data_IF_968194495423
#
_entry.id   IF_968194495423
#
_cell.length_a   1.000
_cell.length_b   1.000
_cell.length_c   1.000
_cell.angle_alpha   90.00
_cell.angle_beta   90.00
_cell.angle_gamma   90.00
#
_symmetry.space_group_name_H-M   'P 1'
#
loop_
_entity.id
_entity.type
_entity.pdbx_description
1 polymer ?
#
# COMPACT_ATOMS: atom_id res chain seq x y z
N UNK A 1 0.86 -17.52 16.11
CA UNK A 1 -0.15 -16.70 14.80
C UNK A 1 1.38 -16.37 14.25
N UNK A 2 1.30 -17.08 12.92
CA UNK A 2 2.81 -16.52 12.13
C UNK A 2 2.48 -15.07 11.31
N UNK A 3 3.50 -14.43 11.99
CA UNK A 3 3.54 -13.10 11.46
C UNK A 3 4.30 -12.81 10.10
N UNK A 4 3.80 -11.50 9.63
CA UNK A 4 4.47 -11.32 8.14
C UNK A 4 5.83 -11.47 7.95
N UNK A 5 7.15 -11.04 9.82
CA UNK A 5 8.16 -11.29 9.41
C UNK A 5 8.91 -13.25 8.94
N UNK A 6 7.96 -13.61 10.28
CA UNK A 6 7.89 -15.36 10.05
C UNK A 6 7.84 -15.77 8.77
N UNK A 7 6.90 -15.54 8.27
CA UNK A 7 6.16 -15.78 6.37
C UNK A 7 7.54 -15.06 5.14
N UNK A 8 8.08 -14.12 5.61
CA UNK A 8 9.29 -13.39 4.98
C UNK A 8 10.53 -14.52 5.41
N UNK A 9 10.70 -14.77 6.07
CA UNK A 9 11.91 -15.88 6.61
C UNK A 9 11.51 -17.13 6.16
N UNK A 10 10.79 -17.52 6.53
CA UNK A 10 10.37 -19.10 5.87
C UNK A 10 10.26 -18.66 4.01
N UNK A 11 10.13 -17.90 3.51
CA UNK A 11 9.86 -17.69 1.95
C UNK A 11 11.33 -17.64 1.74
N UNK A 12 12.39 -16.51 2.56
CA UNK A 12 13.82 -16.54 1.80
C UNK A 12 14.33 -18.02 2.30
N UNK A 13 14.17 -18.62 3.43
CA UNK A 13 14.46 -19.95 3.72
C UNK A 13 14.30 -20.91 2.77
N UNK A 14 13.09 -20.93 1.80
CA UNK A 14 12.82 -22.00 0.71
C UNK A 14 13.02 -21.70 -0.09
N UNK A 15 13.54 -20.82 -0.58
CA UNK A 15 14.41 -20.52 -1.79
C UNK A 15 15.35 -21.50 -2.63
N UNK A 16 15.61 -22.63 -1.65
CA UNK A 16 16.47 -23.42 -1.97
C UNK A 16 15.92 -24.74 -2.59
N UNK A 17 14.76 -25.29 -1.87
CA UNK A 17 13.87 -26.25 -2.70
C UNK A 17 12.57 -26.37 -3.60
N UNK A 18 13.14 -26.57 -4.72
CA UNK A 18 11.93 -26.77 -6.07
C UNK A 18 10.85 -25.46 -6.30
N UNK A 19 11.40 -25.21 -7.50
CA UNK A 19 10.45 -24.51 -8.31
C UNK A 19 9.22 -24.79 -9.12
N UNK A 20 8.40 -25.32 -7.87
CA UNK A 20 7.03 -26.43 -8.46
C UNK A 20 5.80 -26.58 -7.60
N UNK A 21 5.41 -25.92 -6.20
CA UNK A 21 4.78 -26.05 -5.44
C UNK A 21 4.57 -24.80 -4.88
N UNK A 22 2.88 -23.87 -5.57
CA UNK A 22 2.82 -22.42 -4.63
C UNK A 22 2.04 -23.29 -3.29
N UNK A 23 2.52 -23.93 -2.78
CA UNK A 23 1.61 -23.81 -1.28
C UNK A 23 2.16 -22.45 -0.16
N UNK A 24 1.02 -21.51 -1.00
CA UNK A 24 0.94 -20.43 0.32
C UNK A 24 0.46 -20.69 1.13
N UNK A 25 1.18 -20.83 2.61
CA UNK A 25 1.00 -21.17 3.92
C UNK A 25 -0.36 -20.01 3.71
N UNK A 26 -1.97 -20.55 4.37
CA UNK A 26 -2.92 -19.58 4.62
C UNK A 26 -3.04 -18.60 5.38
N UNK A 27 -3.24 -17.48 4.98
CA UNK A 27 -3.23 -16.27 5.56
C UNK A 27 -4.40 -15.47 5.47
N UNK A 28 -4.52 -15.41 6.90
CA UNK A 28 -6.19 -14.70 7.48
C UNK A 28 -6.23 -14.94 8.95
N UNK A 29 -6.74 -13.82 9.91
CA UNK A 29 -6.88 -14.22 11.08
C UNK A 29 -8.21 -14.30 11.12
N UNK A 30 -8.47 -15.83 11.23
CA UNK A 30 -9.92 -16.27 10.71
C UNK A 30 -9.99 -17.59 9.67
N UNK A 31 -9.80 -19.34 10.01
CA UNK A 31 -10.47 -19.89 9.49
C UNK A 31 -11.18 -20.01 8.62
N UNK A 32 -10.75 -19.68 7.12
CA UNK A 32 -11.19 -19.93 6.10
C UNK A 32 -10.55 -20.32 4.50
N UNK A 33 -10.59 -21.54 4.81
CA UNK A 33 -9.44 -22.74 3.37
C UNK A 33 -9.89 -21.49 2.87
N UNK A 34 -8.57 -21.12 1.76
CA UNK A 34 -8.83 -20.72 0.28
C UNK A 34 -8.40 -21.71 -0.32
N UNK A 35 -10.08 -22.29 -1.09
CA UNK A 35 -10.16 -23.16 -1.99
C UNK A 35 -8.98 -22.60 -3.53
N UNK A 36 -8.61 -23.57 -4.07
CA UNK A 36 -7.83 -23.00 -4.98
C UNK A 36 -8.43 -22.48 -6.12
N UNK A 37 -8.98 -21.56 -6.70
CA UNK A 37 -9.63 -20.34 -7.35
C UNK A 37 -8.52 -19.96 -8.10
N UNK A 38 -8.73 -21.07 -9.52
CA UNK A 38 -7.33 -20.70 -10.50
C UNK A 38 -6.85 -19.33 -10.46
N UNK A 39 -5.84 -19.16 -10.09
CA UNK A 39 -5.44 -17.22 -9.86
C UNK A 39 -5.28 -17.01 -8.51
N UNK A 40 -3.91 -16.95 -8.43
CA UNK A 40 -3.25 -17.14 -6.99
C UNK A 40 -3.81 -15.51 -6.40
N UNK A 41 -3.39 -14.80 -5.50
CA UNK A 41 -3.54 -13.62 -4.89
C UNK A 41 -3.20 -12.36 -6.27
N UNK A 42 -4.76 -11.93 -6.03
CA UNK A 42 -4.72 -10.77 -7.03
C UNK A 42 -4.73 -9.39 -6.30
N UNK A 43 -3.82 -8.24 -7.12
CA UNK A 43 -3.79 -7.11 -6.73
C UNK A 43 -3.78 -6.10 -7.48
N UNK A 44 -4.57 -4.93 -7.00
CA UNK A 44 -5.11 -3.72 -7.85
C UNK A 44 -4.10 -2.74 -7.54
N UNK A 45 -3.53 -1.92 -8.59
CA UNK A 45 -2.96 -0.75 -8.48
C UNK A 45 -3.36 0.10 -9.18
N UNK A 46 -3.66 1.38 -8.71
CA UNK A 46 -3.83 2.62 -8.49
C UNK A 46 -2.43 2.99 -9.08
N UNK A 47 -2.57 3.57 -10.32
CA UNK A 47 -1.40 4.59 -10.77
C UNK A 47 -1.90 5.89 -10.89
N UNK A 48 -1.18 6.83 -10.41
CA UNK A 48 -1.96 8.24 -9.99
C UNK A 48 -0.88 9.23 -10.47
N UNK A 49 -1.17 10.20 -11.41
CA UNK A 49 -0.13 11.23 -11.57
C UNK A 49 -0.72 12.88 -11.42
N UNK A 50 -0.25 13.45 -10.87
CA UNK A 50 -0.86 15.17 -10.94
C UNK A 50 -0.81 15.17 -12.59
N UNK A 51 -1.70 16.46 -12.45
CA UNK A 51 -1.74 17.19 -13.70
C UNK A 51 -2.83 15.68 -14.59
N UNK A 52 -3.57 14.71 -14.00
CA UNK A 52 -3.38 13.57 -14.87
C UNK A 52 -2.65 12.43 -15.38
N UNK A 53 -3.45 11.91 -16.11
CA UNK A 53 -2.50 10.16 -16.74
C UNK A 53 -3.13 10.26 -18.15
N UNK A 54 -2.06 10.30 -18.99
CA UNK A 54 -2.59 10.24 -20.72
C UNK A 54 -2.12 8.65 -20.77
N UNK A 55 -3.84 8.17 -21.26
CA UNK A 55 -4.37 7.07 -21.46
C UNK A 55 -3.81 6.31 -22.82
N UNK A 56 -3.06 6.89 -23.14
CA UNK A 56 -2.05 6.67 -24.30
C UNK A 56 -0.58 5.81 -23.68
N UNK A 57 -0.22 6.69 -22.50
CA UNK A 57 1.20 6.02 -21.85
C UNK A 57 0.81 4.47 -21.27
N UNK A 58 -0.83 3.65 -21.19
CA UNK A 58 -0.55 2.42 -20.51
C UNK A 58 -1.44 1.41 -21.42
N UNK A 59 -2.51 1.87 -21.94
CA UNK A 59 -3.53 1.27 -22.97
C UNK A 59 -2.84 1.43 -24.75
N UNK A 60 -2.38 -0.11 -24.76
CA UNK A 60 -1.93 -0.85 -26.35
C UNK A 60 -2.59 -0.35 -27.25
N UNK A 61 -2.07 0.55 -28.37
CA UNK A 61 -2.66 1.02 -29.83
C UNK A 61 -4.17 0.13 -30.06
N UNK A 62 -4.73 0.48 -30.59
CA UNK A 62 -6.52 0.34 -31.14
C UNK A 62 -6.97 -0.29 -29.93
N UNK A 63 -7.02 -0.05 -28.49
CA UNK A 63 -7.88 -0.99 -27.12
C UNK A 63 -8.74 0.16 -26.88
N UNK A 64 -9.65 -0.02 -27.11
CA UNK A 64 -10.66 0.97 -26.35
C UNK A 64 -11.98 0.36 -25.04
N UNK A 65 -11.80 -1.22 -24.85
CA UNK A 65 -12.50 -1.61 -23.81
C UNK A 65 -11.34 -2.63 -22.92
N UNK A 66 -11.26 -2.87 -21.71
CA UNK A 66 -10.50 -3.88 -21.14
C UNK A 66 -10.92 -5.52 -21.78
N UNK A 67 -9.93 -5.85 -22.68
CA UNK A 67 -9.78 -7.16 -23.26
C UNK A 67 -8.31 -7.58 -22.80
N UNK A 68 -8.36 -9.54 -23.39
CA UNK A 68 -6.90 -9.73 -23.21
C UNK A 68 -5.77 -8.96 -23.83
N UNK A 69 -4.55 -9.00 -23.07
CA UNK A 69 -3.40 -8.54 -23.58
C UNK A 69 -2.32 -9.29 -24.50
N UNK A 70 -2.78 -10.57 -23.92
CA UNK A 70 -1.97 -11.57 -25.01
C UNK A 70 -1.44 -11.34 -26.15
N UNK A 71 -1.87 -10.55 -27.60
CA UNK A 71 -1.62 -10.26 -28.71
C UNK A 71 -1.39 -9.19 -28.97
N UNK A 72 -1.61 -7.75 -27.57
CA UNK A 72 -0.85 -6.53 -27.89
C UNK A 72 0.42 -6.41 -28.13
N UNK A 73 1.08 -5.32 -27.64
CA UNK A 73 2.55 -4.85 -27.52
C UNK A 73 2.16 -3.73 -26.67
N UNK A 74 2.87 -3.98 -25.48
CA UNK A 74 2.52 -2.90 -24.05
C UNK A 74 3.18 -1.22 -25.02
N UNK A 75 2.63 -0.32 -24.47
CA UNK A 75 3.37 0.77 -25.06
C UNK A 75 4.86 1.40 -24.30
N UNK A 76 5.77 1.54 -24.68
CA UNK A 76 7.02 2.02 -24.15
C UNK A 76 7.31 2.41 -22.57
N UNK A 77 6.13 3.34 -22.60
CA UNK A 77 6.79 3.60 -20.80
C UNK A 77 6.09 2.00 -19.75
N UNK A 78 5.28 1.20 -20.37
CA UNK A 78 4.90 0.26 -19.83
C UNK A 78 5.49 -1.58 -20.44
N UNK A 79 6.81 -1.22 -21.36
CA UNK A 79 7.29 -1.82 -22.11
C UNK A 79 7.60 -2.97 -20.91
N UNK A 80 8.25 -2.52 -20.12
CA UNK A 80 9.01 -3.90 -18.88
C UNK A 80 7.99 -4.37 -18.74
N UNK A 81 6.90 -4.52 -18.75
CA UNK A 81 5.81 -5.36 -17.93
C UNK A 81 5.43 -6.58 -19.23
N UNK A 82 6.21 -6.69 -20.39
CA UNK A 82 5.68 -6.92 -21.18
C UNK A 82 5.54 -8.89 -20.85
N UNK A 83 7.07 -9.09 -20.10
CA UNK A 83 7.20 -10.59 -19.31
C UNK A 83 5.53 -10.69 -18.49
N UNK A 84 5.12 -9.95 -18.02
CA UNK A 84 3.85 -10.27 -16.99
C UNK A 84 2.48 -10.14 -18.02
N UNK A 85 2.43 -9.93 -19.31
CA UNK A 85 1.37 -9.66 -20.02
C UNK A 85 0.17 -10.47 -19.80
N UNK A 86 0.07 -11.65 -19.33
CA UNK A 86 -0.26 -12.90 -19.23
C UNK A 86 -1.46 -13.09 -17.95
N UNK A 87 -0.21 -12.29 -16.85
CA UNK A 87 -0.97 -12.30 -15.57
C UNK A 87 -1.26 -10.60 -15.61
N UNK A 88 -1.23 -9.89 -16.02
CA UNK A 88 -1.72 -8.25 -16.26
C UNK A 88 -3.40 -8.02 -16.67
N UNK A 89 -4.07 -7.25 -16.19
CA UNK A 89 -5.07 -6.42 -16.55
C UNK A 89 -5.28 -5.17 -16.26
N UNK A 90 -5.66 -4.45 -17.15
CA UNK A 90 -5.45 -2.34 -17.80
C UNK A 90 -7.44 -2.56 -17.47
N UNK A 91 -7.88 -1.99 -16.54
CA UNK A 91 -9.29 -1.57 -16.41
C UNK A 91 -8.97 -0.27 -17.54
N UNK A 92 -9.63 0.08 -18.55
CA UNK A 92 -9.94 1.18 -19.03
C UNK A 92 -11.07 1.99 -18.74
N UNK A 93 -11.39 3.34 -19.23
CA UNK A 93 -12.94 4.24 -19.10
C UNK A 93 -12.54 4.68 -17.44
N UNK A 94 -11.90 4.27 -16.36
CA UNK A 94 -11.70 4.92 -15.06
C UNK A 94 -11.29 6.51 -15.67
N UNK A 95 -11.91 7.38 -15.00
CA UNK A 95 -11.54 8.85 -14.83
C UNK A 95 -12.44 9.16 -14.04
N UNK A 96 -11.24 10.83 -13.72
CA UNK A 96 -11.70 11.37 -12.69
C UNK A 96 -12.54 12.38 -12.72
N UNK A 97 -13.38 12.60 -13.42
CA UNK A 97 -14.64 13.35 -13.72
C UNK A 97 -15.30 14.00 -12.48
N UNK A 98 -15.22 13.34 -11.47
CA UNK A 98 -15.76 13.25 -9.90
C UNK A 98 -14.74 14.55 -9.02
N UNK A 99 -13.15 14.82 -9.58
CA UNK A 99 -12.11 15.59 -8.78
C UNK A 99 -12.60 17.27 -10.08
N UNK A 100 -13.13 17.11 -10.85
CA UNK A 100 -13.32 18.55 -11.90
C UNK A 100 -13.94 19.65 -10.85
N UNK A 101 -13.63 20.88 -10.73
CA UNK A 101 -12.60 21.52 -11.69
C UNK A 101 -11.03 21.65 -11.12
N UNK A 102 -10.76 20.70 -9.98
CA UNK A 102 -9.69 20.74 -9.08
C UNK A 102 -8.73 19.95 -10.24
N UNK A 103 -7.66 21.26 -9.90
CA UNK A 103 -6.00 20.73 -10.18
C UNK A 103 -5.03 20.06 -9.96
N UNK A 104 -5.36 19.54 -8.48
CA UNK A 104 -5.43 18.88 -7.36
C UNK A 104 -6.09 17.91 -6.10
N UNK A 105 -6.82 16.86 -6.40
CA UNK A 105 -7.85 16.84 -5.71
C UNK A 105 -7.65 15.74 -4.25
N UNK A 106 -6.21 15.33 -4.74
CA UNK A 106 -5.60 14.56 -2.87
C UNK A 106 -6.21 13.87 -2.79
N UNK A 107 -6.93 13.61 -1.37
CA UNK A 107 -7.64 12.56 -0.79
C UNK A 107 -9.03 12.49 -1.98
N UNK A 108 -9.40 13.11 -2.73
CA UNK A 108 -10.57 13.22 -3.70
C UNK A 108 -10.36 12.74 -4.44
N UNK A 109 -9.30 12.33 -4.90
CA UNK A 109 -9.01 11.21 -6.43
C UNK A 109 -9.41 10.27 -6.30
N UNK A 110 -8.97 9.42 -5.17
CA UNK A 110 -9.30 8.23 -4.82
C UNK A 110 -11.18 7.62 -3.83
N UNK A 111 -11.54 9.09 -3.10
CA UNK A 111 -12.35 8.94 -2.53
C UNK A 111 -13.72 9.69 -2.75
N UNK A 112 -14.03 10.03 -3.59
CA UNK A 112 -15.05 10.72 -4.50
C UNK A 112 -15.99 11.21 -3.68
N UNK A 113 -15.32 11.97 -2.73
CA UNK A 113 -15.31 13.29 -2.35
C UNK A 113 -14.97 14.66 -2.46
N UNK A 114 -14.98 15.65 -2.26
CA UNK A 114 -13.76 17.03 -2.18
C UNK A 114 -12.78 16.72 -1.47
N UNK A 115 -11.86 17.50 -2.42
CA UNK A 115 -10.36 17.21 -1.20
C UNK A 115 -10.04 18.51 -2.41
N UNK A 116 -8.90 18.88 -1.54
CA UNK A 116 -7.91 20.02 -1.59
C UNK A 116 -6.58 19.90 -0.87
N UNK A 117 -5.51 20.78 -1.41
CA UNK A 117 -4.25 21.03 -0.29
C UNK A 117 -4.68 21.10 1.07
N UNK A 118 -4.05 20.50 2.06
CA UNK A 118 -4.37 20.86 3.44
C UNK A 118 -5.87 20.29 3.52
N UNK A 119 -6.42 19.76 3.14
CA UNK A 119 -8.16 19.31 3.50
C UNK A 119 -7.71 18.26 4.30
N UNK A 120 -7.95 16.74 5.37
CA UNK A 120 -8.12 16.29 5.64
C UNK A 120 -9.46 15.26 4.99
N UNK A 121 -9.31 13.93 4.90
CA UNK A 121 -10.29 13.04 4.31
C UNK A 121 -11.35 13.32 4.97
N UNK A 122 -12.32 12.94 4.16
CA UNK A 122 -13.95 13.25 4.35
C UNK A 122 -14.10 11.57 4.93
N UNK A 123 -13.41 10.64 4.15
CA UNK A 123 -13.70 9.63 4.30
C UNK A 123 -13.07 8.18 3.56
N UNK A 124 -13.03 7.22 3.52
CA UNK A 124 -12.09 6.15 3.08
C UNK A 124 -12.12 6.23 1.67
N UNK A 125 -10.70 5.60 1.34
CA UNK A 125 -10.37 5.83 -0.35
C UNK A 125 -10.75 4.63 -1.06
N UNK A 126 -11.54 4.29 -2.36
CA UNK A 126 -11.28 2.94 -3.18
C UNK A 126 -10.27 2.22 -2.87
N UNK A 127 -8.96 2.46 -3.31
CA UNK A 127 -8.00 1.58 -2.47
C UNK A 127 -8.10 0.50 -1.40
N UNK A 128 -8.50 1.77 -0.56
CA UNK A 128 -8.28 0.81 0.77
C UNK A 128 -9.93 0.05 1.22
N UNK A 129 -10.81 0.64 0.39
CA UNK A 129 -11.72 -0.33 0.67
C UNK A 129 -11.54 -1.39 -0.31
N UNK A 130 -11.15 -1.44 -1.28
CA UNK A 130 -11.01 -2.50 -2.54
C UNK A 130 -9.96 -3.69 -1.59
N UNK A 131 -9.39 -3.27 -0.83
CA UNK A 131 -7.83 -4.02 0.25
C UNK A 131 -8.47 -5.00 0.99
N UNK A 132 -10.17 -4.14 1.85
CA UNK A 132 -10.44 -5.20 2.84
C UNK A 132 -11.39 -6.25 1.46
N UNK A 133 -11.82 -5.68 0.31
CA UNK A 133 -12.78 -7.32 -0.22
C UNK A 133 -11.88 -8.11 -0.78
N UNK A 134 -10.33 -7.98 -0.90
CA UNK A 134 -9.30 -8.54 -1.61
C UNK A 134 -8.99 -9.82 -0.48
N UNK A 135 -8.17 -11.34 -1.11
CA UNK A 135 -7.44 -11.88 0.14
C UNK A 135 -6.15 -11.40 0.34
N UNK A 136 -5.91 -11.46 1.71
CA UNK A 136 -4.76 -11.03 2.73
C UNK A 136 -3.58 -11.60 1.66
N UNK A 137 -3.08 -10.17 1.35
CA UNK A 137 -1.38 -10.83 0.87
C UNK A 137 -0.35 -10.62 1.40
N UNK A 138 0.81 -10.93 1.90
CA UNK A 138 2.58 -10.74 2.17
C UNK A 138 2.50 -9.31 2.28
N UNK A 139 2.46 -8.41 1.37
CA UNK A 139 2.04 -7.06 1.54
C UNK A 139 1.03 -6.47 1.80
N UNK A 140 1.00 -5.57 2.84
CA UNK A 140 -0.33 -4.84 3.05
C UNK A 140 -0.70 -3.87 2.07
N UNK A 141 -2.25 -2.60 2.71
CA UNK A 141 -1.83 -1.53 1.55
C UNK A 141 -0.85 -0.86 1.35
N UNK A 142 -0.09 -1.03 0.24
CA UNK A 142 0.95 0.16 0.44
C UNK A 142 0.73 1.39 -0.89
N UNK A 143 1.30 2.54 0.04
CA UNK A 143 0.69 3.75 -0.86
C UNK A 143 2.40 4.11 -1.29
N UNK A 144 2.55 4.22 -2.59
CA UNK A 144 4.06 4.72 -2.72
C UNK A 144 4.12 5.94 -3.19
N UNK A 145 5.21 6.90 -2.70
CA UNK A 145 5.11 8.16 -3.95
C UNK A 145 6.44 8.53 -4.16
N UNK A 146 6.21 9.45 -5.51
CA UNK A 146 7.05 10.03 -6.21
C UNK A 146 7.15 11.63 -6.27
N UNK A 147 8.60 11.71 -5.40
CA UNK A 147 8.98 13.38 -5.92
C UNK A 147 10.34 14.13 -5.97
N UNK A 148 10.69 14.93 -6.63
CA UNK A 148 11.96 15.22 -6.34
C UNK A 148 12.90 14.43 -5.40
N UNK A 149 14.20 14.25 -5.83
CA UNK A 149 15.19 13.55 -4.64
C UNK A 149 15.19 13.79 -4.00
N UNK A 150 15.68 15.90 -3.46
CA UNK A 150 15.21 15.76 -2.30
C UNK A 150 13.80 16.53 -1.47
N UNK A 151 13.10 16.39 -1.57
CA UNK A 151 11.55 15.86 -1.01
C UNK A 151 11.40 14.62 -0.66
N UNK A 152 11.70 13.85 -1.27
CA UNK A 152 12.08 12.40 -0.63
C UNK A 152 12.78 12.09 0.31
N UNK A 153 13.97 12.51 0.08
CA UNK A 153 14.77 12.68 1.16
C UNK A 153 14.19 13.33 2.52
N UNK A 154 14.14 14.85 2.45
CA UNK A 154 13.37 15.80 3.54
C UNK A 154 11.95 15.14 3.91
N UNK A 155 11.42 14.82 3.20
CA UNK A 155 9.58 14.12 3.67
C UNK A 155 9.66 12.83 3.28
N UNK A 156 10.11 12.08 3.67
CA UNK A 156 10.22 10.77 3.43
C UNK A 156 9.24 9.75 3.30
N UNK A 157 8.01 10.37 3.64
CA UNK A 157 6.43 10.20 3.90
C UNK A 157 5.52 11.25 3.79
N UNK A 158 4.52 11.09 2.83
CA UNK A 158 3.54 12.44 2.69
C UNK A 158 2.16 11.09 2.82
N UNK A 159 1.02 12.24 3.12
CA UNK A 159 -0.01 11.81 3.16
C UNK A 159 -1.52 12.16 2.67
N UNK A 160 -1.46 11.96 1.14
CA UNK A 160 -2.07 13.47 0.18
C UNK A 160 -3.26 12.56 -0.46
N UNK A 161 -3.38 11.29 -0.90
CA UNK A 161 -4.38 10.34 -1.84
C UNK A 161 -5.26 8.98 -1.04
N UNK A 162 -4.49 8.50 0.16
CA UNK A 162 -4.95 7.10 0.05
C UNK A 162 -5.77 7.46 2.29
N UNK A 163 -7.30 6.69 2.36
CA UNK A 163 -7.32 7.37 3.90
C UNK A 163 -8.11 6.18 3.81
N UNK A 164 -8.35 5.73 5.50
CA UNK A 164 -9.20 4.46 5.93
C UNK A 164 -10.53 5.20 6.09
N UNK A 165 -10.31 6.15 6.61
CA UNK A 165 -11.48 6.93 7.39
C UNK A 165 -11.49 8.62 7.07
N UNK A 166 -12.69 8.85 7.69
CA UNK A 166 -12.62 10.59 8.06
C UNK A 166 -11.50 10.91 8.91
N UNK A 167 -10.29 11.78 8.60
CA UNK A 167 -9.40 12.50 9.07
C UNK A 167 -8.42 11.34 9.53
N UNK A 168 -8.26 9.98 8.95
CA UNK A 168 -7.54 9.33 8.81
C UNK A 168 -6.81 8.55 7.96
N UNK A 169 -5.55 9.46 7.13
CA UNK A 169 -4.97 9.97 6.41
C UNK A 169 -3.93 8.28 6.28
N UNK A 170 -4.06 7.64 5.31
CA UNK A 170 -2.85 6.59 4.85
C UNK A 170 -1.58 6.62 4.38
N UNK A 171 -0.28 6.97 5.15
CA UNK A 171 1.31 7.44 4.90
C UNK A 171 1.15 6.77 3.47
N UNK A 172 1.81 7.71 2.52
CA UNK A 172 2.85 7.73 1.12
C UNK A 172 4.00 7.60 1.54
N UNK A 173 4.89 6.29 0.97
CA UNK A 173 6.25 6.41 1.57
C UNK A 173 6.96 6.69 0.15
N UNK A 174 7.65 8.14 0.11
CA UNK A 174 8.15 8.78 -1.16
C UNK A 174 9.82 8.09 -1.28
N UNK A 175 10.71 7.59 -0.03
CA UNK A 175 11.90 7.30 -0.11
C UNK A 175 12.07 5.58 -0.53
N UNK A 176 12.20 5.46 -1.23
CA UNK A 176 12.45 3.73 -1.90
C UNK A 176 13.32 2.85 -0.81
N UNK A 177 14.55 3.70 -0.21
CA UNK A 177 15.24 3.17 -0.01
C UNK A 177 14.92 2.52 1.37
N UNK A 178 14.43 3.83 2.14
CA UNK A 178 13.65 3.80 3.49
C UNK A 178 12.43 2.49 3.40
N UNK A 179 11.59 2.57 2.36
CA UNK A 179 10.21 1.68 2.27
C UNK A 179 10.96 0.35 2.20
N UNK A 180 11.97 0.18 1.37
CA UNK A 180 12.86 -1.32 1.08
C UNK A 180 13.50 -1.85 2.65
N UNK A 181 14.15 -0.94 3.55
CA UNK A 181 14.05 -1.38 4.39
C UNK A 181 13.42 -1.36 5.48
N UNK A 182 12.12 -0.69 5.49
CA UNK A 182 10.69 -1.06 6.15
C UNK A 182 10.43 -2.47 5.85
N UNK A 183 10.24 -2.38 4.59
CA UNK A 183 9.32 -3.80 4.36
C UNK A 183 10.53 -5.09 4.28
N UNK A 184 11.69 -5.24 3.88
CA UNK A 184 12.53 -6.27 4.12
C UNK A 184 13.46 -6.73 5.16
N UNK A 185 13.96 -5.49 6.48
CA UNK A 185 15.07 -4.92 7.67
C UNK A 185 14.81 -5.83 7.77
N UNK A 186 13.43 -6.97 8.59
CA UNK A 186 13.61 -7.68 9.43
C UNK A 186 14.12 -9.33 8.96
N UNK A 187 14.11 -9.44 7.83
CA UNK A 187 15.13 -10.34 6.95
C UNK A 187 16.28 -10.52 6.64
N UNK A 188 16.80 -8.92 6.42
CA UNK A 188 18.19 -8.80 6.51
C UNK A 188 18.99 -9.42 7.39
N UNK A 189 20.66 -9.12 7.16
CA UNK A 189 21.82 -9.78 8.35
C UNK A 189 22.60 -8.36 8.86
N UNK A 190 23.27 -8.91 9.45
CA UNK A 190 24.10 -7.83 9.80
C UNK A 190 23.33 -6.07 10.27
N UNK A 191 23.76 -4.98 10.18
CA UNK A 191 23.52 -4.15 10.99
C UNK A 191 22.42 -3.67 10.57
N UNK A 192 21.74 -3.71 9.42
CA UNK A 192 20.71 -3.46 8.95
C UNK A 192 19.13 -4.15 9.75
N UNK A 193 19.26 -5.58 9.87
CA UNK A 193 18.92 -5.98 10.69
C UNK A 193 18.47 -5.32 12.32
N UNK A 194 19.27 -5.29 12.96
CA UNK A 194 19.86 -4.18 14.21
C UNK A 194 19.09 -3.01 14.50
N UNK A 195 19.67 -2.36 13.32
CA UNK A 195 19.02 -1.21 13.10
C UNK A 195 17.48 -1.10 13.19
N UNK A 196 16.81 -2.15 12.30
CA UNK A 196 15.38 -2.65 12.22
C UNK A 196 14.92 -2.93 13.47
N UNK A 197 15.08 -4.14 14.07
CA UNK A 197 14.99 -4.65 15.33
C UNK A 197 14.83 -3.14 16.29
N UNK A 198 15.74 -2.69 16.40
CA UNK A 198 16.04 -0.99 17.32
C UNK A 198 14.89 -0.24 17.27
N UNK A 199 14.45 0.21 16.00
CA UNK A 199 13.60 1.12 16.00
C UNK A 199 12.04 0.61 16.50
N UNK A 200 11.80 -0.77 15.58
CA UNK A 200 10.96 -1.32 15.55
C UNK A 200 10.39 -1.45 17.21
N UNK A 201 10.93 -1.57 17.92
CA UNK A 201 11.27 -2.27 19.40
C UNK A 201 10.89 -0.50 20.27
N UNK A 202 11.46 0.81 19.67
CA UNK A 202 11.12 1.65 20.26
C UNK A 202 10.10 2.27 19.63
N UNK A 203 9.26 2.14 18.77
CA UNK A 203 8.03 2.76 18.58
C UNK A 203 6.59 1.41 19.25
N UNK A 204 7.35 0.69 19.09
CA UNK A 204 6.36 -0.39 19.82
C UNK A 204 6.11 0.26 22.06
N UNK A 205 7.11 -0.01 22.06
CA UNK A 205 7.71 0.89 23.83
C UNK A 205 7.23 2.24 23.90
N UNK A 206 7.04 3.11 22.64
CA UNK A 206 6.68 4.54 22.79
C UNK A 206 4.92 4.28 22.54
N UNK A 207 4.45 3.39 21.51
CA UNK A 207 2.91 3.17 21.52
C UNK A 207 2.40 2.67 23.11
N UNK A 208 2.78 1.95 23.60
CA UNK A 208 2.65 1.52 25.28
C UNK A 208 2.43 1.96 25.83
N UNK A 209 3.70 3.49 26.21
CA UNK A 209 3.92 4.02 26.86
C UNK A 209 2.40 4.91 26.86
N UNK A 210 1.99 5.49 25.30
CA UNK A 210 1.39 6.73 24.74
C UNK A 210 0.01 5.71 25.37
N UNK A 211 -0.69 4.52 25.11
CA UNK A 211 -1.74 3.79 25.24
C UNK A 211 -2.27 4.34 26.81
N UNK A 212 -1.05 3.37 27.63
CA UNK A 212 -0.73 3.54 28.90
C UNK A 212 -1.37 5.03 29.82
N UNK A 213 -1.03 6.09 29.27
CA UNK A 213 -1.50 7.70 29.55
C UNK A 213 -3.09 8.26 28.84
N UNK A 214 -2.99 7.87 27.97
CA UNK A 214 -4.31 7.74 27.44
C UNK A 214 -5.62 7.60 27.70
N UNK A 215 -5.39 6.54 29.25
CA UNK A 215 -6.66 5.92 29.93
C UNK A 215 -7.39 7.19 30.94
N UNK A 216 -6.37 8.47 31.06
CA UNK A 216 -6.65 9.30 32.35
C UNK A 216 -7.86 10.85 31.63
N UNK A 217 -7.36 10.53 30.21
CA UNK A 217 -8.23 11.86 29.19
C UNK A 217 -9.51 11.68 29.11
N UNK A 218 -10.08 12.90 29.10
CA UNK A 218 -11.30 13.05 28.89
C UNK A 218 -11.90 12.57 27.62
N UNK A 219 -13.08 12.09 27.74
CA UNK A 219 -14.00 11.38 26.72
C UNK A 219 -14.06 12.45 25.21
N UNK A 220 -14.21 13.18 24.98
CA UNK A 220 -13.65 14.44 24.46
C UNK A 220 -12.46 14.08 23.65
N UNK A 221 -10.98 14.14 24.13
CA UNK A 221 -9.73 14.04 23.66
C UNK A 221 -9.46 12.46 23.73
N UNK A 222 -10.05 11.59 23.82
CA UNK A 222 -10.02 10.04 23.77
C UNK A 222 -9.74 9.67 22.49
N UNK A 223 -10.58 9.89 21.78
CA UNK A 223 -10.75 9.78 20.49
C UNK A 223 -9.18 10.41 19.36
N UNK A 224 -9.39 11.72 19.77
CA UNK A 224 -8.10 11.79 18.94
C UNK A 224 -6.84 11.76 19.59
N UNK A 225 -6.87 11.22 20.86
CA UNK A 225 -5.71 10.56 21.19
C UNK A 225 -5.53 9.19 21.04
N UNK A 226 -6.44 8.19 20.47
CA UNK A 226 -6.48 7.19 20.29
C UNK A 226 -6.13 6.86 19.21
N UNK A 227 -6.37 7.72 18.07
CA UNK A 227 -5.82 8.04 16.48
C UNK A 227 -4.16 8.17 16.72
N UNK A 228 -4.14 9.37 17.83
CA UNK A 228 -2.43 9.18 17.65
C UNK A 228 -1.66 8.25 18.26
N UNK A 229 -2.14 7.45 18.97
CA UNK A 229 -1.51 5.98 19.14
C UNK A 229 -1.32 5.03 18.11
N UNK A 230 -2.65 4.88 17.81
CA UNK A 230 -2.99 3.92 17.02
C UNK A 230 -1.64 3.83 15.41
N UNK A 231 -1.58 5.13 15.35
CA UNK A 231 -0.64 5.55 14.39
C UNK A 231 0.52 4.97 14.58
N UNK A 232 1.57 4.86 16.15
CA UNK A 232 2.33 4.08 15.76
C UNK A 232 2.20 2.68 15.21
N UNK A 233 1.46 1.47 15.74
CA UNK A 233 1.28 0.78 15.33
C UNK A 233 1.59 0.73 14.29
N UNK A 234 0.63 1.31 12.82
CA UNK A 234 0.20 1.18 11.87
C UNK A 234 1.62 1.55 11.33
N UNK A 235 2.63 2.25 11.75
CA UNK A 235 4.19 2.77 11.26
C UNK A 235 4.89 1.14 11.81
N UNK A 236 4.21 0.69 12.58
CA UNK A 236 5.08 -0.67 12.99
C UNK A 236 4.47 -2.19 11.88
N UNK A 237 3.50 -1.77 11.40
CA UNK A 237 2.72 -2.71 10.71
C UNK A 237 3.42 -3.26 9.38
N UNK A 238 4.07 -2.22 9.13
CA UNK A 238 4.85 -2.37 7.40
C UNK A 238 6.32 -2.92 8.31
N UNK A 239 6.86 -3.14 9.35
CA UNK A 239 7.94 -3.78 9.62
C UNK A 239 7.85 -5.23 10.13
#
# INVERSE_FOLDING_TARGET
MMTRRKTLQSLAAGFGASLGSTVLPSFGNGGKLISPASGGPKRVIFFMQNQGFESGTCIPDGMRHSCSLAKAKLPEPISALEPFKDRLHIITGLHGIHTSPSHSAFFGALGGYRGSDGVPPSASTIDYELSKALPDTLLPHLCIGMDSLENMKTKPTVANLSASGAGQPIFMHSNPNHLYQTLYGGISKGEIRKQHEARSGMLERIGQLAAAKGGALPRSDKQRYGEFVGGFEDMNGLR
#
